data_IF_580640170333
#
_entry.id   IF_580640170333
#
_cell.length_a   1.000
_cell.length_b   1.000
_cell.length_c   1.000
_cell.angle_alpha   90.00
_cell.angle_beta   90.00
_cell.angle_gamma   90.00
#
_symmetry.space_group_name_H-M   'P 1'
#
loop_
_entity.id
_entity.type
_entity.pdbx_description
1 polymer ?
#
# COMPACT_ATOMS: atom_id res chain seq x y z
N UNK A 1 -35.42 17.89 -39.45
CA UNK A 1 -36.06 17.74 -38.42
C UNK A 1 -34.66 16.52 -37.91
N UNK A 2 -33.81 17.02 -37.01
CA UNK A 2 -32.46 16.71 -36.81
C UNK A 2 -32.68 16.23 -35.01
N UNK A 3 -32.38 14.54 -34.98
CA UNK A 3 -32.62 14.15 -34.14
C UNK A 3 -31.29 14.32 -33.28
N UNK A 4 -31.44 15.14 -32.14
CA UNK A 4 -30.71 15.18 -30.70
C UNK A 4 -30.54 14.13 -30.25
N UNK A 5 -29.76 13.15 -30.36
CA UNK A 5 -29.50 12.11 -29.12
C UNK A 5 -28.19 13.19 -28.36
N UNK A 6 -28.99 12.50 -26.58
CA UNK A 6 -28.70 13.11 -25.62
C UNK A 6 -28.10 11.82 -25.10
N UNK A 7 -26.31 12.03 -24.92
CA UNK A 7 -25.69 10.90 -24.48
C UNK A 7 -26.07 11.54 -22.75
N UNK A 8 -26.45 10.92 -22.07
CA UNK A 8 -26.10 10.36 -20.59
C UNK A 8 -25.24 9.86 -20.31
N UNK A 9 -24.07 10.52 -19.95
CA UNK A 9 -23.39 10.58 -19.62
C UNK A 9 -23.48 10.44 -17.85
N UNK A 10 -23.70 9.12 -17.63
CA UNK A 10 -23.69 8.89 -16.09
C UNK A 10 -22.31 9.09 -15.65
N UNK A 11 -21.75 9.97 -14.91
CA UNK A 11 -20.46 9.64 -14.02
C UNK A 11 -20.28 8.31 -13.23
N UNK A 12 -19.69 7.77 -13.97
CA UNK A 12 -19.53 6.22 -12.78
C UNK A 12 -18.95 6.87 -11.65
N UNK A 13 -19.56 7.43 -10.49
CA UNK A 13 -19.00 7.49 -9.43
C UNK A 13 -18.51 6.24 -8.67
N UNK A 14 -16.79 5.97 -9.00
CA UNK A 14 -16.29 5.10 -8.72
C UNK A 14 -15.91 5.07 -6.98
N UNK A 15 -16.80 4.42 -6.25
CA UNK A 15 -16.85 4.08 -5.01
C UNK A 15 -15.81 3.88 -4.77
N UNK A 16 -14.52 4.23 -3.88
CA UNK A 16 -13.88 3.41 -3.15
C UNK A 16 -14.28 2.24 -2.18
N UNK A 17 -14.22 1.36 -1.79
CA UNK A 17 -14.97 -0.16 -1.59
C UNK A 17 -14.62 0.28 -0.44
N UNK A 18 -15.82 0.62 0.48
CA UNK A 18 -15.79 0.86 1.71
C UNK A 18 -15.63 -0.90 2.61
N UNK A 19 -14.77 -0.82 3.28
CA UNK A 19 -14.79 -2.08 4.39
C UNK A 19 -15.56 -2.11 5.41
N UNK A 20 -16.10 -2.99 6.24
CA UNK A 20 -16.61 -2.83 7.30
C UNK A 20 -14.82 -2.54 8.73
N UNK A 21 -15.39 -1.59 9.17
CA UNK A 21 -13.65 -1.17 10.26
C UNK A 21 -12.83 -0.61 9.40
N UNK A 22 -13.05 0.45 8.49
CA UNK A 22 -12.22 1.46 8.38
C UNK A 22 -12.28 2.65 9.23
N UNK A 23 -13.37 2.91 9.59
CA UNK A 23 -13.83 4.16 10.75
C UNK A 23 -12.38 3.36 12.06
N UNK A 24 -12.45 2.10 12.47
CA UNK A 24 -11.51 1.74 13.48
C UNK A 24 -9.87 1.93 12.51
N UNK A 25 -9.60 1.26 11.37
CA UNK A 25 -8.33 1.43 10.79
C UNK A 25 -8.08 3.28 10.52
N UNK A 26 -9.06 3.92 10.62
CA UNK A 26 -8.92 5.24 9.97
C UNK A 26 -8.32 6.07 12.04
N UNK A 27 -9.12 5.53 12.40
CA UNK A 27 -9.25 6.02 14.02
C UNK A 27 -7.57 5.46 14.47
N UNK A 28 -7.42 4.25 14.48
CA UNK A 28 -5.67 4.22 14.72
C UNK A 28 -4.91 4.53 13.96
N UNK A 29 -5.01 5.19 12.81
CA UNK A 29 -4.01 5.84 11.74
C UNK A 29 -4.03 7.24 12.58
N UNK A 30 -4.96 7.25 12.88
CA UNK A 30 -4.70 9.17 13.88
C UNK A 30 -4.18 9.38 14.99
N UNK A 31 -4.21 8.40 15.61
CA UNK A 31 -3.48 7.79 17.39
C UNK A 31 -2.32 7.86 16.59
N UNK A 32 -1.58 7.08 15.66
CA UNK A 32 -0.02 7.19 15.20
C UNK A 32 -0.03 8.42 15.00
N UNK A 33 -0.47 9.41 14.22
CA UNK A 33 -0.07 11.11 13.39
C UNK A 33 -0.11 11.37 14.96
N UNK A 34 -0.68 11.20 16.14
CA UNK A 34 -0.57 12.05 17.70
C UNK A 34 0.69 10.94 18.30
N UNK A 35 1.33 10.77 18.01
CA UNK A 35 2.34 9.37 18.16
C UNK A 35 1.74 8.56 19.64
N UNK A 36 0.59 8.22 19.50
CA UNK A 36 -0.12 7.30 20.79
C UNK A 36 0.28 5.97 20.02
N UNK A 37 1.35 5.71 19.70
CA UNK A 37 1.38 4.35 19.04
C UNK A 37 0.65 2.74 19.79
N UNK A 38 1.20 2.48 21.05
CA UNK A 38 0.37 1.50 21.65
C UNK A 38 -1.42 1.54 21.48
N UNK A 39 -2.02 2.47 21.86
CA UNK A 39 -3.48 2.72 21.57
C UNK A 39 -3.95 2.40 20.16
N UNK A 40 -2.99 3.09 19.20
CA UNK A 40 -3.40 2.86 17.58
C UNK A 40 -3.28 1.18 17.60
N UNK A 41 -2.00 0.57 17.83
CA UNK A 41 -1.62 -1.37 17.78
C UNK A 41 -2.94 -1.58 18.71
N UNK A 42 -3.40 -1.68 19.68
CA UNK A 42 -4.61 -2.07 20.29
C UNK A 42 -5.81 -1.59 19.49
N UNK A 43 -6.03 -0.74 18.81
CA UNK A 43 -7.47 -0.63 18.04
C UNK A 43 -7.48 -1.28 16.94
N UNK A 44 -6.45 -1.46 15.97
CA UNK A 44 -6.04 -1.80 15.02
C UNK A 44 -6.19 -3.01 15.12
N UNK A 45 -5.48 -4.43 16.22
CA UNK A 45 -5.89 -5.54 16.32
C UNK A 45 -6.95 -5.54 17.16
N UNK A 46 -7.51 -4.86 17.50
CA UNK A 46 -9.61 -4.98 17.96
C UNK A 46 -10.32 -5.24 16.21
N UNK A 47 -9.72 -4.40 15.80
CA UNK A 47 -10.25 -4.29 14.06
C UNK A 47 -10.27 -5.53 13.39
N UNK A 48 -8.55 -5.85 13.43
CA UNK A 48 -8.66 -7.03 12.62
C UNK A 48 -9.45 -8.16 13.20
N UNK A 49 -9.48 -8.67 14.13
CA UNK A 49 -10.22 -9.73 14.93
C UNK A 49 -11.83 -9.41 14.31
N UNK A 50 -12.31 -8.35 14.00
CA UNK A 50 -13.48 -8.47 14.24
C UNK A 50 -14.21 -8.10 12.82
N UNK A 51 -13.00 -7.57 11.88
CA UNK A 51 -13.17 -7.81 10.23
C UNK A 51 -11.86 -8.13 9.59
N UNK A 52 -12.00 -9.63 9.76
CA UNK A 52 -11.26 -10.36 9.35
C UNK A 52 -10.93 -10.54 7.69
N UNK A 53 -12.16 -9.86 6.66
CA UNK A 53 -12.44 -9.90 5.40
C UNK A 53 -11.94 -8.48 4.97
N UNK A 54 -11.60 -7.39 5.82
CA UNK A 54 -11.12 -6.07 5.18
C UNK A 54 -9.34 -5.93 5.27
N UNK A 55 -8.77 -5.82 4.15
CA UNK A 55 -7.57 -5.86 4.11
C UNK A 55 -6.74 -4.63 4.38
N UNK A 56 -7.27 -3.63 4.91
CA UNK A 56 -6.41 -2.70 5.78
C UNK A 56 -6.67 -2.83 6.85
N UNK A 57 -7.34 -3.88 7.59
CA UNK A 57 -7.17 -3.92 8.91
C UNK A 57 -5.66 -4.96 9.62
N UNK A 58 -5.59 -5.60 8.11
CA UNK A 58 -4.26 -7.09 8.17
C UNK A 58 -3.04 -5.85 8.62
N UNK A 59 -3.27 -5.20 7.02
CA UNK A 59 -1.99 -4.55 6.62
C UNK A 59 -1.44 -3.83 7.58
N UNK A 60 -2.32 -2.73 7.94
CA UNK A 60 -1.93 -1.58 8.63
C UNK A 60 -2.15 -2.14 9.95
N UNK A 61 -2.01 -3.39 10.95
CA UNK A 61 -1.79 -3.66 12.01
C UNK A 61 -0.37 -4.18 11.99
N UNK A 62 0.00 -4.81 10.80
CA UNK A 62 1.82 -4.94 11.04
C UNK A 62 2.47 -3.88 10.55
N UNK A 63 2.08 -2.67 9.74
CA UNK A 63 2.61 -1.31 9.71
C UNK A 63 2.50 -0.91 11.45
N UNK A 64 1.39 -0.33 11.77
CA UNK A 64 1.24 -0.45 13.38
C UNK A 64 2.32 -0.85 13.98
N UNK A 65 2.37 -2.14 14.31
CA UNK A 65 3.50 -2.91 15.64
C UNK A 65 4.43 -2.79 14.86
N UNK A 66 5.15 -2.39 13.52
CA UNK A 66 6.54 -2.10 13.24
C UNK A 66 6.66 -0.60 13.70
N UNK A 67 5.97 0.48 13.46
CA UNK A 67 6.16 1.95 13.75
C UNK A 67 6.45 2.06 15.65
N UNK A 68 5.26 1.11 16.01
CA UNK A 68 5.52 1.20 17.67
C UNK A 68 6.70 0.62 18.15
N UNK A 69 7.12 -0.51 17.44
CA UNK A 69 7.85 -1.67 17.78
C UNK A 69 9.87 -0.47 17.10
N UNK A 70 9.34 0.07 16.52
CA UNK A 70 10.78 1.25 15.81
C UNK A 70 10.83 2.37 16.90
N UNK A 71 9.92 2.90 17.71
CA UNK A 71 9.43 3.95 18.82
C UNK A 71 10.58 3.46 19.75
N UNK A 72 10.36 2.32 20.15
CA UNK A 72 10.62 1.41 21.57
C UNK A 72 12.11 0.40 21.37
N UNK A 73 12.01 -0.17 20.45
CA UNK A 73 13.23 -1.45 20.31
C UNK A 73 13.98 -0.89 19.40
N UNK A 74 15.46 -2.22 19.94
CA UNK A 74 16.21 -1.85 18.52
C UNK A 74 16.26 -2.25 17.48
N UNK A 75 16.78 -1.73 16.09
CA UNK A 75 16.28 -1.78 15.04
C UNK A 75 16.41 -3.24 14.31
N UNK A 76 17.27 -4.71 15.22
CA UNK A 76 16.93 -5.88 14.94
C UNK A 76 15.52 -6.51 15.25
N UNK A 77 15.20 -6.33 16.58
CA UNK A 77 13.61 -6.82 16.97
C UNK A 77 12.70 -6.24 16.47
N UNK A 78 12.83 -4.88 15.75
CA UNK A 78 11.74 -4.33 14.91
C UNK A 78 11.38 -5.07 13.29
N UNK A 79 12.29 -5.90 12.98
CA UNK A 79 12.63 -6.37 11.97
C UNK A 79 12.04 -7.81 12.33
N UNK A 80 12.59 -8.16 13.12
CA UNK A 80 12.11 -9.78 13.59
C UNK A 80 10.51 -9.69 13.73
N UNK A 81 9.99 -8.11 14.45
CA UNK A 81 8.35 -8.30 14.85
C UNK A 81 7.78 -7.89 13.46
N UNK A 82 8.39 -7.51 12.55
CA UNK A 82 7.67 -7.36 11.20
C UNK A 82 7.55 -8.21 10.61
N UNK A 83 8.77 -8.79 10.79
CA UNK A 83 8.91 -10.41 9.67
C UNK A 83 7.99 -11.02 10.24
N UNK A 84 7.68 -11.39 11.25
CA UNK A 84 6.57 -12.25 12.06
C UNK A 84 5.11 -12.00 11.61
N UNK A 85 4.85 -10.50 11.72
CA UNK A 85 3.69 -9.88 11.19
C UNK A 85 3.07 -9.70 10.09
N UNK A 86 4.35 -10.13 8.86
CA UNK A 86 4.12 -9.81 7.84
C UNK A 86 4.13 -11.53 6.95
N UNK A 87 4.51 -12.74 7.93
CA UNK A 87 4.25 -14.05 7.85
C UNK A 87 2.85 -14.35 8.21
N UNK A 88 2.22 -13.86 8.69
CA UNK A 88 0.95 -13.81 9.14
C UNK A 88 -0.25 -13.11 7.97
N UNK A 89 0.26 -12.54 8.00
CA UNK A 89 -0.83 -11.00 7.19
C UNK A 89 -1.03 -11.76 5.53
N UNK A 90 0.70 -11.74 4.83
CA UNK A 90 1.00 -12.03 2.99
C UNK A 90 -0.20 -12.99 3.20
N UNK A 91 -0.12 -14.93 3.85
CA UNK A 91 -1.07 -15.40 3.58
C UNK A 91 -2.87 -15.34 3.43
N UNK A 92 -2.86 -14.10 4.64
CA UNK A 92 -4.50 -13.27 5.02
C UNK A 92 -4.78 -12.68 3.66
N UNK A 93 -3.95 -11.94 3.14
CA UNK A 93 -4.17 -10.89 1.96
C UNK A 93 -4.08 -12.31 0.70
N UNK A 94 -3.32 -12.89 0.47
CA UNK A 94 -3.06 -13.93 -0.77
C UNK A 94 -4.81 -14.39 -0.62
N UNK A 95 -4.91 -15.12 -0.01
CA UNK A 95 -6.46 -15.75 0.30
C UNK A 95 -7.92 -15.00 -0.10
N UNK A 96 -7.30 -13.62 0.42
CA UNK A 96 -8.87 -12.43 0.48
C UNK A 96 -8.60 -12.10 -1.50
N UNK A 97 -7.70 -11.78 -1.64
CA UNK A 97 -7.21 -11.49 -2.77
C UNK A 97 -7.57 -12.37 -3.80
N UNK A 98 -7.46 -13.74 -3.98
CA UNK A 98 -7.63 -14.46 -4.47
C UNK A 98 -9.16 -15.01 -4.61
N UNK A 99 -10.37 -14.37 -3.83
CA UNK A 99 -11.75 -14.88 -3.25
C UNK A 99 -12.64 -13.88 -3.87
N UNK A 100 -11.31 -12.80 -4.24
CA UNK A 100 -12.56 -11.22 -4.14
C UNK A 100 -11.50 -10.55 -5.05
N UNK A 101 -11.40 -11.49 -7.16
CA UNK A 101 -10.78 -10.65 -7.78
C UNK A 101 -10.86 -9.68 -8.98
N UNK A 102 -12.46 -9.19 -8.08
CA UNK A 102 -13.06 -8.04 -8.49
C UNK A 102 -12.48 -6.79 -7.87
N UNK A 103 -12.35 -6.60 -6.40
CA UNK A 103 -11.90 -5.79 -5.80
C UNK A 103 -10.55 -5.67 -5.90
N UNK A 104 -9.98 -4.62 -6.26
CA UNK A 104 -8.97 -4.31 -6.72
C UNK A 104 -7.87 -4.17 -5.18
N UNK A 105 -8.55 -3.36 -3.78
CA UNK A 105 -8.32 -3.18 -2.91
C UNK A 105 -7.31 -4.48 -1.87
N UNK A 106 -7.85 -5.35 -2.54
CA UNK A 106 -7.56 -6.95 -1.63
C UNK A 106 -5.62 -6.69 -2.52
N UNK A 107 -5.64 -6.65 -3.77
CA UNK A 107 -4.18 -7.07 -4.31
C UNK A 107 -3.36 -5.60 -4.36
N UNK A 108 -4.24 -4.25 -4.06
CA UNK A 108 -3.03 -3.23 -3.21
C UNK A 108 -2.39 -3.68 -2.38
N UNK A 109 -3.30 -3.89 -1.07
CA UNK A 109 -2.53 -4.00 0.13
C UNK A 109 -2.08 -5.40 -0.03
N UNK A 110 -1.83 -7.02 -0.77
CA UNK A 110 -1.19 -7.65 -0.70
C UNK A 110 0.48 -7.26 -1.22
N UNK A 111 -0.05 -6.12 -2.53
CA UNK A 111 1.51 -5.96 -2.91
C UNK A 111 2.26 -4.88 -2.43
N UNK A 112 1.38 -3.86 -1.34
CA UNK A 112 1.85 -3.24 -0.22
C UNK A 112 2.46 -4.34 1.11
N UNK A 113 2.07 -4.85 1.39
CA UNK A 113 2.34 -6.01 2.37
C UNK A 113 4.09 -6.67 1.67
N UNK A 114 3.87 -7.03 0.59
CA UNK A 114 4.44 -7.49 -0.08
C UNK A 114 6.03 -6.99 -0.70
N UNK A 115 5.51 -5.51 -0.68
CA UNK A 115 6.44 -4.35 -0.35
C UNK A 115 7.60 -4.14 0.64
N UNK A 116 6.82 -4.27 1.99
CA UNK A 116 7.19 -3.52 2.79
C UNK A 116 7.71 -4.70 3.44
N UNK A 117 7.56 -6.26 2.80
CA UNK A 117 9.29 -7.11 3.43
C UNK A 117 10.22 -6.94 2.83
N UNK A 118 10.62 -6.18 1.96
CA UNK A 118 11.73 -5.99 1.36
C UNK A 118 12.56 -4.43 1.73
N UNK A 119 11.24 -3.86 2.86
CA UNK A 119 12.28 -3.04 3.76
C UNK A 119 13.02 -4.05 5.00
N UNK A 120 12.70 -5.14 5.21
CA UNK A 120 13.52 -6.19 6.14
C UNK A 120 14.42 -6.63 5.81
N UNK A 121 14.18 -7.48 4.20
CA UNK A 121 15.57 -8.24 3.87
C UNK A 121 16.88 -6.68 3.42
N UNK A 122 16.09 -5.62 3.13
CA UNK A 122 17.09 -4.67 2.91
C UNK A 122 17.97 -3.84 4.34
N UNK A 123 17.68 -3.95 5.33
CA UNK A 123 17.67 -3.96 6.69
C UNK A 123 18.71 -5.15 7.05
N UNK A 124 18.17 -6.00 6.86
CA UNK A 124 19.01 -7.48 7.00
C UNK A 124 20.40 -7.43 6.17
N UNK A 125 20.70 -6.92 4.69
CA UNK A 125 21.02 -7.22 3.97
C UNK A 125 21.17 -7.88 2.85
N UNK A 126 19.85 -8.76 2.88
CA UNK A 126 19.56 -9.57 1.73
C UNK A 126 18.85 -8.79 0.30
N UNK A 127 20.13 -8.38 -0.42
CA UNK A 127 20.24 -7.57 -1.37
C UNK A 127 18.89 -8.25 -2.55
N UNK A 128 18.79 -9.54 -2.66
CA UNK A 128 18.53 -10.59 -4.01
C UNK A 128 16.99 -10.53 -3.39
N UNK A 129 16.84 -10.83 -2.43
CA UNK A 129 15.40 -10.69 -1.80
C UNK A 129 14.22 -9.42 -1.55
N UNK A 130 15.58 -8.51 -1.25
CA UNK A 130 15.03 -7.16 -1.47
C UNK A 130 14.31 -7.04 -3.21
N UNK A 131 15.18 -6.83 -3.68
CA UNK A 131 14.88 -6.63 -5.26
C UNK A 131 13.43 -7.73 -5.53
N UNK A 132 14.21 -8.85 -5.29
CA UNK A 132 12.56 -9.57 -5.60
C UNK A 132 11.34 -9.27 -5.38
N UNK A 133 11.29 -8.82 -3.66
CA UNK A 133 9.83 -8.14 -3.05
C UNK A 133 9.69 -7.28 -3.24
N UNK A 134 10.90 -6.27 -3.87
CA UNK A 134 10.29 -4.76 -3.98
C UNK A 134 10.22 -5.01 -5.42
N UNK A 135 10.16 -5.58 -6.21
CA UNK A 135 10.08 -5.19 -7.63
C UNK A 135 8.39 -6.38 -7.88
N UNK A 136 8.18 -7.30 -6.90
CA UNK A 136 6.38 -7.90 -7.02
C UNK A 136 5.93 -7.31 -6.36
N UNK A 137 6.16 -6.40 -5.12
CA UNK A 137 5.17 -5.56 -4.76
C UNK A 137 4.86 -4.19 -5.77
N UNK A 138 5.53 -3.90 -5.90
CA UNK A 138 5.73 -2.72 -7.10
C UNK A 138 4.70 -2.91 -7.92
N UNK A 139 5.21 -4.25 -8.70
CA UNK A 139 4.38 -4.56 -10.28
C UNK A 139 2.79 -4.62 -9.70
N UNK A 140 2.81 -5.80 -8.83
CA UNK A 140 1.14 -5.40 -8.68
C UNK A 140 0.71 -4.14 -8.25
N UNK A 141 0.91 -3.54 -6.95
CA UNK A 141 0.40 -1.97 -7.39
C UNK A 141 0.22 -1.07 -8.37
N UNK A 142 1.26 -1.26 -9.33
CA UNK A 142 1.59 -0.33 -10.78
C UNK A 142 0.40 -0.97 -11.63
N UNK A 143 -0.15 -2.40 -11.75
CA UNK A 143 -1.13 -2.99 -12.51
C UNK A 143 -2.60 -1.96 -11.65
N UNK A 144 -2.38 -2.11 -10.55
CA UNK A 144 -3.98 -1.65 -9.92
C UNK A 144 -4.12 0.06 -10.14
N UNK A 145 -3.01 0.81 -10.11
CA UNK A 145 -2.65 1.94 -10.04
C UNK A 145 -3.39 2.65 -11.46
N UNK A 146 -2.64 1.94 -12.72
CA UNK A 146 -3.09 2.01 -14.04
C UNK A 146 -4.46 1.69 -14.39
N UNK A 147 -4.93 0.56 -13.76
CA UNK A 147 -5.99 -0.34 -14.18
C UNK A 147 -7.18 0.08 -13.22
N UNK A 148 -7.34 1.34 -11.98
CA UNK A 148 -7.98 1.81 -11.32
C UNK A 148 -7.36 3.08 -10.63
N UNK A 149 -7.56 4.20 -11.62
CA UNK A 149 -6.35 5.23 -11.51
C UNK A 149 -7.40 6.47 -10.33
N UNK A 150 -8.24 5.80 -10.08
CA UNK A 150 -9.20 6.38 -9.08
C UNK A 150 -9.58 5.96 -7.63
N UNK A 151 -8.64 4.98 -7.62
CA UNK A 151 -7.88 4.30 -6.25
C UNK A 151 -6.91 5.30 -5.36
N UNK A 152 -6.97 6.13 -4.55
CA UNK A 152 -6.23 6.92 -4.21
C UNK A 152 -4.86 6.36 -3.60
N UNK A 153 -5.40 5.32 -2.58
CA UNK A 153 -4.33 4.70 -2.08
C UNK A 153 -2.96 3.99 -2.94
N UNK A 154 -3.47 3.58 -4.22
CA UNK A 154 -2.67 3.28 -4.90
C UNK A 154 -1.61 4.16 -5.69
N UNK A 155 -1.90 5.09 -5.57
CA UNK A 155 -1.25 6.60 -6.21
C UNK A 155 0.04 6.86 -5.09
N UNK A 156 0.03 6.90 -3.75
CA UNK A 156 1.10 7.35 -3.36
C UNK A 156 2.37 6.70 -2.91
N UNK A 157 2.27 4.91 -3.04
CA UNK A 157 3.34 4.36 -3.33
C UNK A 157 3.85 4.01 -4.87
N UNK A 158 3.36 4.52 -5.70
CA UNK A 158 3.76 4.70 -6.93
C UNK A 158 4.54 6.31 -7.05
N UNK A 159 3.72 7.57 -6.57
CA UNK A 159 4.47 8.39 -6.63
C UNK A 159 5.82 8.79 -5.52
N UNK A 160 5.81 8.34 -5.07
CA UNK A 160 7.06 7.54 -4.18
C UNK A 160 8.14 7.39 -4.76
N UNK A 161 8.08 6.28 -5.37
CA UNK A 161 8.90 5.18 -6.61
C UNK A 161 9.44 6.49 -7.75
N UNK A 162 8.06 6.82 -8.82
CA UNK A 162 8.35 7.91 -9.49
C UNK A 162 9.18 9.02 -9.06
N UNK A 163 8.65 9.79 -7.90
CA UNK A 163 9.67 10.96 -7.36
C UNK A 163 11.11 10.59 -6.81
N UNK A 164 11.70 9.59 -6.53
CA UNK A 164 13.07 8.85 -6.39
C UNK A 164 13.43 8.82 -7.29
N UNK A 165 12.95 7.52 -8.49
CA UNK A 165 13.76 7.23 -9.46
C UNK A 165 13.39 9.11 -10.66
N UNK A 166 13.14 10.02 -10.35
CA UNK A 166 13.24 11.38 -11.02
C UNK A 166 14.25 11.96 -11.03
N UNK A 167 14.81 11.78 -9.04
CA UNK A 167 15.61 12.55 -8.34
C UNK A 167 17.41 12.21 -9.39
N UNK A 168 17.36 11.12 -9.40
CA UNK A 168 18.69 10.28 -9.45
C UNK A 168 18.78 9.67 -11.17
N UNK A 169 19.62 10.26 -11.96
CA UNK A 169 20.03 9.34 -12.95
C UNK A 169 21.04 8.25 -12.61
N UNK A 170 20.60 6.82 -12.45
CA UNK A 170 21.07 5.61 -12.06
C UNK A 170 20.31 4.64 -11.97
N UNK A 171 20.58 3.46 -11.37
CA UNK A 171 20.20 2.63 -11.40
C UNK A 171 18.91 1.98 -11.30
N UNK A 172 18.44 3.35 -10.41
CA UNK A 172 17.02 3.74 -10.32
C UNK A 172 16.19 4.00 -11.19
N UNK A 173 16.51 4.94 -12.35
CA UNK A 173 16.22 5.50 -13.35
C UNK A 173 15.85 4.01 -14.72
N UNK A 174 17.17 3.03 -14.76
CA UNK A 174 16.67 2.26 -15.55
C UNK A 174 16.17 1.01 -14.83
N UNK A 175 16.07 0.78 -13.74
CA UNK A 175 14.90 -0.18 -13.28
C UNK A 175 13.66 0.71 -13.33
N UNK A 176 13.48 1.59 -13.18
CA UNK A 176 11.93 2.57 -13.67
C UNK A 176 11.99 2.05 -15.15
N UNK A 177 12.78 2.48 -16.22
CA UNK A 177 12.60 1.96 -17.64
C UNK A 177 12.43 0.86 -17.66
N UNK A 178 12.76 -0.33 -16.88
CA UNK A 178 12.84 -1.61 -17.56
C UNK A 178 11.41 -1.76 -17.25
N UNK A 179 10.50 -1.46 -15.93
CA UNK A 179 9.14 -1.90 -16.13
C UNK A 179 8.45 -0.90 -16.64
N UNK A 180 8.81 -0.06 -17.28
CA UNK A 180 7.75 1.04 -18.18
C UNK A 180 7.39 2.26 -17.42
N UNK A 181 7.62 2.45 -16.62
CA UNK A 181 7.83 3.92 -15.81
C UNK A 181 8.35 5.02 -16.27
N UNK A 182 7.66 5.78 -17.01
CA UNK A 182 8.56 7.21 -17.24
C UNK A 182 8.27 8.43 -15.81
N UNK A 183 9.15 8.03 -15.31
CA UNK A 183 9.19 8.34 -13.85
C UNK A 183 9.74 9.52 -14.11
N UNK A 184 9.05 10.95 -13.62
CA UNK A 184 9.83 12.14 -13.34
C UNK A 184 9.24 12.80 -12.27
N UNK A 185 9.89 13.54 -11.47
CA UNK A 185 10.06 14.31 -10.16
C UNK A 185 8.71 14.82 -10.33
N UNK A 186 7.74 15.12 -11.04
CA UNK A 186 6.93 15.93 -11.32
C UNK A 186 5.59 14.89 -11.15
N UNK A 187 5.45 14.04 -12.10
CA UNK A 187 4.69 12.50 -12.01
C UNK A 187 4.54 12.68 -11.11
N UNK A 188 5.75 12.13 -10.33
CA UNK A 188 5.66 11.20 -8.86
C UNK A 188 5.32 12.69 -7.16
N UNK A 189 5.57 13.55 -7.73
CA UNK A 189 4.69 14.56 -6.89
C UNK A 189 3.51 14.41 -7.32
N UNK A 190 3.10 14.83 -7.78
CA UNK A 190 1.68 15.21 -8.63
C UNK A 190 0.57 13.81 -7.95
N UNK A 191 1.05 12.91 -7.60
CA UNK A 191 0.60 11.26 -6.93
C UNK A 191 0.49 11.47 -5.71
N UNK A 192 1.76 11.94 -5.45
CA UNK A 192 1.54 12.04 -3.49
C UNK A 192 0.86 13.27 -3.34
N UNK A 193 0.98 14.20 -4.32
CA UNK A 193 -0.07 15.27 -4.00
C UNK A 193 -1.94 14.72 -3.53
N UNK A 194 -1.95 14.12 -4.61
CA UNK A 194 -3.29 13.23 -5.04
C UNK A 194 -4.09 12.25 -3.92
N UNK A 195 -2.79 11.65 -3.49
CA UNK A 195 -3.32 10.58 -2.20
C UNK A 195 -3.24 11.23 -0.97
N UNK A 196 -2.75 12.75 -0.54
CA UNK A 196 -2.84 13.50 0.44
C UNK A 196 -3.93 14.59 0.65
N UNK A 197 -4.59 14.20 -0.89
CA UNK A 197 -6.33 15.24 -1.11
C UNK A 197 -7.42 14.84 -0.24
#
# INVERSE_FOLDING_TARGET
>A
MRNIILYFLFPVMAFSVNFSGDGKVMKGVKLFYNYQTAEAVKIIAAARENFPENPRVHFTWAAARMLDSEAHNPVSESYEILEGDLNEVIPILENLSDSHDDIPEYKLYLGSAIGLKARINLGKKEWVSTLVNAYRGFRIIRKIEKNHPDLMDAKLPIGIVEYFAGLNPGLVQWTAKLIGLEATRQAGLLKIEQAAS
#
